data_IF_924208135374
#
_entry.id   IF_924208135374
#
_cell.length_a   1.000
_cell.length_b   1.000
_cell.length_c   1.000
_cell.angle_alpha   90.00
_cell.angle_beta   90.00
_cell.angle_gamma   90.00
#
_symmetry.space_group_name_H-M   'P 1'
#
loop_
_entity.id
_entity.type
_entity.pdbx_description
1 polymer ?
#
# COMPACT_ATOMS: atom_id res chain seq x y z
N UNK A 1 6.01 -10.78 -5.37
CA UNK A 1 4.80 -10.05 -5.01
C UNK A 1 4.07 -9.50 -5.63
N UNK A 2 2.86 -8.78 -5.95
CA UNK A 2 2.35 -7.69 -6.42
C UNK A 2 2.44 -6.43 -5.62
N UNK A 3 1.84 -5.79 -6.09
CA UNK A 3 2.16 -4.20 -5.35
C UNK A 3 1.12 -4.30 -4.53
N UNK A 4 -0.38 -4.39 -4.48
CA UNK A 4 -0.81 -4.57 -3.25
C UNK A 4 -0.44 -5.21 -2.06
N UNK A 5 0.26 -6.83 -2.34
CA UNK A 5 0.96 -7.62 -1.14
C UNK A 5 1.55 -6.76 -1.15
N UNK A 6 2.75 -6.34 -1.01
CA UNK A 6 4.11 -5.57 -0.64
C UNK A 6 3.78 -4.44 -0.13
N UNK A 7 2.38 -3.79 -0.49
CA UNK A 7 2.35 -2.56 0.42
C UNK A 7 1.55 -2.99 1.38
N UNK A 8 0.76 -3.95 1.76
CA UNK A 8 0.15 -4.95 2.71
C UNK A 8 1.03 -4.70 3.63
N UNK A 9 2.52 -5.40 3.26
CA UNK A 9 3.31 -6.31 3.80
C UNK A 9 4.61 -4.92 4.91
N UNK A 10 5.01 -3.78 3.84
CA UNK A 10 5.53 -2.32 4.25
C UNK A 10 4.68 -1.96 5.86
N UNK A 11 3.41 -1.44 5.02
CA UNK A 11 2.61 -1.35 6.06
C UNK A 11 2.65 -1.89 7.61
N UNK A 12 2.34 -3.55 7.57
CA UNK A 12 2.54 -3.88 8.73
C UNK A 12 3.67 -3.59 9.33
N UNK A 13 4.93 -4.09 8.70
CA UNK A 13 5.90 -3.81 9.37
C UNK A 13 5.83 -2.59 9.90
N UNK A 14 5.77 -1.53 9.17
CA UNK A 14 5.69 -0.27 9.26
C UNK A 14 4.55 0.06 10.90
N UNK A 15 3.54 -0.37 10.55
CA UNK A 15 3.01 0.16 12.46
C UNK A 15 2.26 1.44 12.25
N UNK A 16 2.45 2.60 11.25
CA UNK A 16 2.40 3.62 10.68
C UNK A 16 1.58 4.03 9.83
N UNK A 17 0.83 4.68 9.29
CA UNK A 17 0.13 5.37 8.22
C UNK A 17 1.47 5.74 7.38
N UNK A 18 0.83 5.17 5.80
CA UNK A 18 2.18 6.30 4.93
C UNK A 18 1.28 6.25 3.83
N UNK A 19 1.89 7.50 2.71
CA UNK A 19 1.19 7.59 1.88
C UNK A 19 2.03 6.83 0.74
N UNK A 20 0.98 6.82 -0.49
CA UNK A 20 1.77 5.75 -1.72
C UNK A 20 2.90 6.03 -2.38
N UNK A 21 3.38 7.37 -2.09
CA UNK A 21 5.21 7.47 -2.29
C UNK A 21 5.64 6.77 -1.28
N UNK A 22 5.33 6.83 -0.05
CA UNK A 22 6.46 6.04 1.06
C UNK A 22 6.13 4.42 0.51
N UNK A 23 5.31 4.19 0.66
CA UNK A 23 5.09 2.80 0.56
C UNK A 23 5.90 2.07 -0.81
N UNK A 24 5.68 2.96 -1.93
CA UNK A 24 6.21 2.73 -3.24
C UNK A 24 8.34 2.72 -2.66
N UNK A 25 8.42 3.59 -1.94
CA UNK A 25 9.98 3.85 -1.70
C UNK A 25 10.15 2.52 -0.53
N UNK A 26 9.25 2.46 -0.13
CA UNK A 26 9.79 1.09 1.13
C UNK A 26 9.52 -0.20 0.70
N UNK A 27 8.95 -0.57 -0.43
CA UNK A 27 8.77 -1.77 -0.75
C UNK A 27 9.52 -2.16 -1.87
N UNK A 28 10.36 -1.02 -2.55
CA UNK A 28 11.36 -0.66 -3.85
C UNK A 28 12.89 -0.75 -2.64
N UNK A 29 12.92 -0.42 -1.54
CA UNK A 29 14.23 -0.44 -1.03
C UNK A 29 14.26 -1.64 -0.36
N UNK A 30 13.37 -2.56 -0.09
CA UNK A 30 13.23 -3.73 0.29
C UNK A 30 13.30 -4.96 -0.51
N UNK A 31 13.05 -4.76 -1.71
CA UNK A 31 13.15 -5.69 -2.55
C UNK A 31 11.66 -6.26 -2.37
N UNK A 32 10.70 -5.79 -2.17
CA UNK A 32 9.35 -6.87 -1.91
C UNK A 32 8.84 -6.30 -3.64
N UNK A 33 9.10 -5.23 -4.08
CA UNK A 33 8.43 -5.18 -5.61
C UNK A 33 9.04 -4.16 -6.07
N UNK A 34 9.23 -3.88 -7.47
CA UNK A 34 10.41 -3.09 -7.44
C UNK A 34 9.07 -2.37 -9.01
N UNK A 35 9.31 -0.75 -9.11
CA UNK A 35 8.83 -0.58 -10.79
C UNK A 35 8.91 -0.71 -11.95
N UNK A 36 8.17 -1.54 -13.03
CA UNK A 36 8.91 -1.93 -14.53
C UNK A 36 9.46 -0.40 -15.12
N UNK A 37 9.72 -0.48 -15.57
CA UNK A 37 10.27 0.77 -16.75
C UNK A 37 10.97 2.09 -15.77
N UNK A 38 10.95 1.76 -14.51
CA UNK A 38 11.46 3.32 -13.66
C UNK A 38 10.08 4.50 -13.62
N UNK A 39 9.11 4.07 -13.56
CA UNK A 39 7.89 4.56 -13.68
C UNK A 39 7.13 4.49 -12.30
N UNK A 40 6.56 5.59 -11.10
CA UNK A 40 6.15 5.29 -9.81
C UNK A 40 4.66 5.26 -10.35
N UNK A 41 3.96 4.18 -9.98
CA UNK A 41 2.74 4.15 -9.86
C UNK A 41 2.30 4.82 -8.81
N UNK A 42 2.26 6.04 -8.28
CA UNK A 42 1.56 6.50 -6.92
C UNK A 42 -0.33 6.36 -7.59
N UNK A 43 -0.43 7.20 -8.18
CA UNK A 43 -2.26 6.68 -8.54
C UNK A 43 -2.65 5.42 -9.18
N UNK A 44 -1.44 4.51 -9.64
CA UNK A 44 -2.29 3.03 -9.81
C UNK A 44 -2.57 2.95 -8.14
N UNK A 45 -1.16 2.72 -7.47
CA UNK A 45 -1.30 1.99 -6.04
C UNK A 45 -2.57 2.89 -5.30
N UNK A 46 -2.73 3.99 -5.53
CA UNK A 46 -3.49 4.86 -4.78
C UNK A 46 -5.32 4.15 -5.23
N UNK A 47 -5.07 4.28 -6.38
CA UNK A 47 -6.58 3.35 -7.11
C UNK A 47 -6.36 2.02 -6.44
N UNK A 48 -5.28 1.08 -6.63
CA UNK A 48 -5.75 0.12 -6.28
C UNK A 48 -6.25 -0.50 -4.70
N UNK A 49 -5.82 0.53 -3.85
CA UNK A 49 -5.74 0.25 -2.17
C UNK A 49 -7.42 1.03 -1.99
N UNK A 50 -7.67 2.28 -2.76
CA UNK A 50 -8.98 2.33 -2.68
C UNK A 50 -10.35 1.67 -3.12
N UNK A 51 -9.77 0.52 -4.37
CA UNK A 51 -10.71 -0.15 -4.74
C UNK A 51 -10.83 -1.36 -3.42
N UNK A 52 -9.62 -1.78 -2.80
CA UNK A 52 -9.68 -3.17 -1.95
C UNK A 52 -10.30 -2.36 -0.79
N UNK A 53 -10.62 -1.16 -0.44
CA UNK A 53 -11.10 -0.83 0.90
C UNK A 53 -12.80 -0.68 0.81
N UNK A 54 -12.98 -0.29 -0.83
CA UNK A 54 -14.48 -0.25 -1.11
C UNK A 54 -14.99 -1.55 -1.29
N UNK A 55 -14.24 -2.32 -1.76
CA UNK A 55 -14.74 -3.79 -2.40
C UNK A 55 -14.91 -4.95 -1.00
N UNK A 56 -14.06 -4.51 0.06
CA UNK A 56 -13.42 -5.25 0.94
C UNK A 56 -14.08 -5.07 2.24
N UNK A 57 -14.30 -3.70 2.49
CA UNK A 57 -14.42 -3.05 3.74
C UNK A 57 -13.80 -3.02 4.84
N UNK A 58 -14.32 -4.19 5.95
CA UNK A 58 -13.90 -4.52 7.21
C UNK A 58 -12.82 -5.46 6.39
N UNK A 59 -12.85 -6.06 5.65
CA UNK A 59 -12.20 -7.16 5.55
C UNK A 59 -10.53 -6.80 4.20
N UNK A 60 -10.71 -5.44 4.27
CA UNK A 60 -9.49 -4.84 3.52
C UNK A 60 -8.28 -5.04 4.27
N UNK A 61 -7.31 -5.34 3.78
CA UNK A 61 -5.55 -5.24 4.97
C UNK A 61 -5.13 -3.65 4.72
N UNK A 62 -6.29 -2.55 4.37
CA UNK A 62 -5.98 -1.15 4.10
C UNK A 62 -6.82 -0.62 4.57
N UNK A 63 -7.00 0.38 5.51
CA UNK A 63 -7.87 1.54 5.73
C UNK A 63 -7.30 3.29 5.81
N UNK A 64 -7.85 3.68 5.77
CA UNK A 64 -7.94 5.17 5.64
C UNK A 64 -7.44 5.96 6.45
N UNK A 65 -5.94 6.31 6.76
CA UNK A 65 -5.92 6.85 8.37
C UNK A 65 -6.06 8.41 8.06
N UNK A 66 -5.65 9.11 7.25
CA UNK A 66 -5.71 10.27 7.02
C UNK A 66 -5.61 10.83 5.52
N UNK A 67 -5.25 12.06 5.49
CA UNK A 67 -5.54 12.69 3.77
C UNK A 67 -4.59 11.89 3.35
N UNK A 68 -4.66 10.93 2.72
CA UNK A 68 -3.81 10.75 1.15
C UNK A 68 -3.13 9.72 1.99
N UNK A 69 -2.72 9.02 3.33
CA UNK A 69 -2.27 8.12 3.50
C UNK A 69 -3.42 6.92 4.11
N UNK A 70 -2.68 5.84 4.21
CA UNK A 70 -2.92 4.69 4.93
C UNK A 70 -2.45 3.67 5.53
N UNK A 71 -3.17 2.91 6.43
CA UNK A 71 -2.67 2.75 7.35
C UNK A 71 -3.52 0.84 7.37
N UNK A 72 -2.49 -0.37 8.11
CA UNK A 72 -2.73 -1.76 7.95
C UNK A 72 -3.88 -2.07 8.64
N UNK A 73 -4.76 -2.75 8.90
CA UNK A 73 -5.90 -3.27 9.95
C UNK A 73 -5.45 -4.19 10.52
N UNK A 74 -4.42 -4.88 10.35
CA UNK A 74 -4.27 -6.33 10.72
C UNK A 74 -4.32 -7.30 10.17
N UNK A 75 -5.58 -7.41 9.21
CA UNK A 75 -5.82 -8.00 8.32
C UNK A 75 -5.26 -8.64 7.08
N UNK A 76 -4.22 -9.61 7.58
CA UNK A 76 -3.21 -10.23 6.50
C UNK A 76 -3.59 -11.27 6.05
#
# INVERSE_FOLDING_TARGET
MSCLNAAAKVLAEKGEPMNCQEMIEAMSSKGYWTTPGGKTPHATLYSSIAREIRDKGKESRFKKADRGKFASTGAE
#
